data_IF_678983243847
#
_entry.id   IF_678983243847
#
_cell.length_a   1.000
_cell.length_b   1.000
_cell.length_c   1.000
_cell.angle_alpha   90.00
_cell.angle_beta   90.00
_cell.angle_gamma   90.00
#
_symmetry.space_group_name_H-M   'P 1'
#
loop_
_entity.id
_entity.type
_entity.pdbx_description
1 polymer ?
#
# COMPACT_ATOMS: atom_id res chain seq x y z
N UNK A 1 -5.86 19.65 50.80
CA UNK A 1 -5.56 19.99 48.71
C UNK A 1 -4.31 20.11 48.50
N UNK A 2 -3.67 18.91 48.39
CA UNK A 2 -2.00 18.97 47.43
C UNK A 2 -2.09 18.05 46.62
N UNK A 3 -2.48 19.08 45.34
CA UNK A 3 -1.99 18.44 43.88
C UNK A 3 -0.47 18.26 43.34
N UNK A 4 -0.47 17.38 43.33
CA UNK A 4 0.96 16.71 43.09
C UNK A 4 1.13 16.46 41.46
N UNK A 5 1.37 17.62 40.84
CA UNK A 5 1.76 17.51 39.37
C UNK A 5 2.86 16.85 38.79
N UNK A 6 2.77 15.67 38.83
CA UNK A 6 3.84 14.55 38.14
C UNK A 6 4.07 15.05 36.86
N UNK A 7 4.60 16.58 36.63
CA UNK A 7 5.76 16.43 35.25
C UNK A 7 5.95 14.97 34.46
N UNK A 8 5.86 13.86 34.17
CA UNK A 8 6.38 13.40 32.83
C UNK A 8 7.01 13.57 32.36
N UNK A 9 8.42 14.92 32.45
CA UNK A 9 8.70 15.00 31.02
C UNK A 9 9.34 13.81 30.34
N UNK A 10 8.60 12.86 29.67
CA UNK A 10 9.51 12.17 28.69
C UNK A 10 9.94 12.74 27.53
N UNK A 11 10.89 13.48 27.95
CA UNK A 11 12.11 14.04 26.27
C UNK A 11 12.44 12.31 25.81
N UNK A 12 11.94 11.87 24.84
CA UNK A 12 12.16 10.94 23.80
C UNK A 12 13.66 11.67 23.09
N UNK A 13 14.54 10.84 24.01
CA UNK A 13 16.52 11.03 23.13
C UNK A 13 16.16 10.72 22.00
N UNK A 14 16.01 11.39 21.03
CA UNK A 14 16.22 11.30 19.45
C UNK A 14 17.62 10.43 19.32
N UNK A 15 17.73 8.98 19.12
CA UNK A 15 18.94 8.52 18.76
C UNK A 15 19.19 9.17 17.56
N UNK A 16 20.56 9.10 17.29
CA UNK A 16 20.98 9.77 16.05
C UNK A 16 21.39 8.30 15.29
N UNK A 17 20.94 8.51 14.10
CA UNK A 17 21.39 7.21 13.18
C UNK A 17 22.81 7.27 13.01
N UNK A 18 23.13 5.81 12.61
CA UNK A 18 24.78 5.33 12.46
C UNK A 18 24.71 5.99 10.94
N UNK A 19 26.04 6.71 10.49
CA UNK A 19 26.59 7.24 9.52
C UNK A 19 26.91 6.16 8.40
N UNK A 20 27.76 4.86 9.02
CA UNK A 20 28.37 4.02 8.59
C UNK A 20 27.82 2.74 9.17
N UNK A 21 28.07 1.87 8.05
CA UNK A 21 27.69 0.56 8.68
C UNK A 21 28.34 -0.58 9.10
N UNK A 22 28.93 -1.85 9.59
CA UNK A 22 29.83 -2.11 10.25
C UNK A 22 31.06 -2.45 9.44
N UNK A 23 31.37 -1.83 7.80
CA UNK A 23 31.89 -2.38 7.28
C UNK A 23 32.63 -1.29 6.42
N UNK A 24 31.93 -0.01 7.17
CA UNK A 24 32.84 1.12 6.61
C UNK A 24 31.77 1.83 5.68
N UNK A 25 31.04 1.19 5.09
CA UNK A 25 29.82 1.80 3.71
C UNK A 25 29.05 3.08 4.16
N UNK A 26 28.79 3.88 3.72
CA UNK A 26 28.01 5.34 3.86
C UNK A 26 25.87 4.62 4.22
N UNK A 27 25.36 4.87 5.18
CA UNK A 27 24.21 4.40 5.36
C UNK A 27 23.56 5.38 4.32
N UNK A 28 22.65 4.91 3.57
CA UNK A 28 21.54 5.67 3.36
C UNK A 28 19.94 5.28 3.54
N UNK A 29 19.19 6.11 4.26
CA UNK A 29 17.86 6.13 5.60
C UNK A 29 16.81 6.46 4.21
N UNK A 30 17.11 7.35 3.20
CA UNK A 30 15.95 7.96 2.10
C UNK A 30 16.14 7.38 0.66
N UNK A 31 14.94 7.08 0.09
CA UNK A 31 15.36 6.94 -1.49
C UNK A 31 15.74 7.81 -2.02
N UNK A 32 15.04 9.21 -1.73
CA UNK A 32 15.34 10.44 -2.30
C UNK A 32 17.10 10.88 -2.33
N UNK A 33 17.44 10.23 -1.15
CA UNK A 33 18.69 10.87 -1.07
C UNK A 33 20.06 9.74 -1.91
N UNK A 34 18.88 8.77 -1.89
CA UNK A 34 20.11 7.43 -2.77
C UNK A 34 19.64 7.62 -4.48
N UNK A 35 18.70 8.30 -4.67
CA UNK A 35 18.19 9.01 -5.99
C UNK A 35 19.23 9.49 -6.44
N UNK A 36 19.77 10.83 -5.63
CA UNK A 36 20.70 11.72 -5.46
C UNK A 36 21.67 11.91 -6.15
N UNK A 37 22.34 10.81 -5.26
CA UNK A 37 23.43 10.18 -4.92
C UNK A 37 24.00 9.27 -6.68
N UNK A 38 23.11 8.07 -6.95
CA UNK A 38 22.93 7.21 -7.78
C UNK A 38 23.18 8.14 -9.00
N UNK A 39 22.58 9.47 -9.36
CA UNK A 39 22.49 10.16 -10.42
C UNK A 39 23.89 10.56 -10.54
N UNK A 40 24.28 11.12 -9.79
CA UNK A 40 25.99 11.00 -9.81
C UNK A 40 26.80 10.23 -9.95
N UNK A 41 26.35 9.40 -9.12
CA UNK A 41 27.50 8.07 -9.33
C UNK A 41 26.89 7.10 -9.80
N UNK A 42 26.66 6.14 -10.82
CA UNK A 42 25.81 5.01 -11.03
C UNK A 42 26.37 3.73 -10.48
N UNK A 43 27.52 3.94 -9.86
CA UNK A 43 28.44 2.61 -9.14
C UNK A 43 28.14 2.75 -7.67
N UNK A 44 27.55 3.69 -6.93
CA UNK A 44 27.55 3.62 -5.79
C UNK A 44 27.18 2.44 -5.18
N UNK A 45 28.62 2.12 -4.06
CA UNK A 45 28.97 1.12 -3.08
C UNK A 45 28.11 1.81 -1.49
N UNK A 46 27.10 1.54 -0.90
CA UNK A 46 26.41 2.19 0.07
C UNK A 46 25.40 0.80 0.55
N UNK A 47 25.45 1.25 1.93
CA UNK A 47 24.30 0.29 2.82
C UNK A 47 22.55 1.40 2.94
N UNK A 48 22.12 0.44 2.34
CA UNK A 48 20.28 1.24 2.52
C UNK A 48 19.56 0.42 3.62
N UNK A 49 19.06 1.29 4.66
CA UNK A 49 17.94 0.94 5.70
C UNK A 49 16.93 1.84 5.43
N UNK A 50 16.34 1.33 4.55
CA UNK A 50 14.68 1.52 4.46
C UNK A 50 14.19 1.78 5.61
N UNK A 51 14.06 2.76 6.56
CA UNK A 51 13.02 3.39 7.27
C UNK A 51 11.79 3.55 7.18
N UNK A 52 11.32 4.03 5.81
CA UNK A 52 10.43 4.20 5.61
C UNK A 52 9.67 2.89 5.31
N UNK A 53 9.89 1.75 4.84
CA UNK A 53 9.06 0.41 4.89
C UNK A 53 9.17 -0.37 6.09
N UNK A 54 10.17 0.17 7.42
CA UNK A 54 10.03 -0.41 8.40
C UNK A 54 8.83 0.31 9.64
N UNK A 55 9.09 1.74 9.26
CA UNK A 55 7.55 2.22 9.77
C UNK A 55 6.02 2.13 9.40
N UNK A 56 6.51 1.66 8.09
CA UNK A 56 4.61 1.18 7.09
C UNK A 56 4.93 -0.37 7.65
N UNK A 57 5.21 -0.86 7.66
CA UNK A 57 5.00 -2.53 8.50
C UNK A 57 4.58 -2.29 9.66
N UNK A 58 5.64 -1.73 10.73
CA UNK A 58 4.31 -1.25 11.99
C UNK A 58 3.25 -0.42 12.21
N UNK A 59 3.03 0.49 11.62
CA UNK A 59 1.92 0.80 10.91
C UNK A 59 0.77 0.03 11.16
N UNK A 60 1.12 -1.22 9.74
CA UNK A 60 0.15 -1.81 9.33
C UNK A 60 -0.23 -2.64 10.42
N UNK A 61 0.71 -3.44 11.02
CA UNK A 61 0.65 -4.41 12.00
C UNK A 61 -0.03 -3.85 13.05
N UNK A 62 -0.10 -2.27 13.69
CA UNK A 62 -0.63 -1.62 14.85
C UNK A 62 -2.52 -1.62 14.21
N UNK A 63 -2.28 -0.97 12.87
CA UNK A 63 -4.47 -0.84 12.44
C UNK A 63 -4.63 -2.42 12.67
N UNK A 64 -3.83 -3.16 11.74
CA UNK A 64 -4.85 -5.04 12.10
C UNK A 64 -4.93 -5.18 13.23
N UNK A 65 -4.11 -5.17 14.26
CA UNK A 65 -4.22 -5.17 15.51
C UNK A 65 -5.34 -4.54 16.48
N UNK A 66 -5.70 -3.11 15.60
CA UNK A 66 -7.21 -2.37 16.24
C UNK A 66 -8.25 -2.78 15.09
N UNK A 67 -8.01 -3.81 14.46
CA UNK A 67 -9.34 -4.28 13.77
C UNK A 67 -9.45 -3.47 12.68
N UNK A 68 -8.28 -2.60 12.21
CA UNK A 68 -8.55 -2.21 10.95
C UNK A 68 -7.74 -2.82 9.76
N UNK A 69 -8.87 -2.89 8.52
CA UNK A 69 -8.25 -3.38 7.25
C UNK A 69 -8.60 -2.22 6.65
N UNK A 70 -7.63 -2.38 5.56
CA UNK A 70 -7.08 -1.25 4.48
C UNK A 70 -7.27 -2.16 2.93
N UNK A 71 -7.79 -1.85 2.33
CA UNK A 71 -7.63 -2.63 0.98
C UNK A 71 -7.15 -1.12 0.03
N UNK A 72 -6.09 -1.21 -0.19
CA UNK A 72 -5.04 -0.03 -1.38
C UNK A 72 -5.39 -0.70 -3.04
N UNK A 73 -6.41 0.06 -3.47
CA UNK A 73 -6.76 -0.24 -4.78
C UNK A 73 -6.25 1.00 -5.48
N UNK A 74 -6.02 0.75 -7.43
CA UNK A 74 -6.35 1.45 -8.37
C UNK A 74 -7.40 2.20 -8.60
N UNK A 75 -7.19 3.69 -9.18
CA UNK A 75 -8.45 3.88 -10.07
C UNK A 75 -8.95 3.58 -11.14
N UNK A 76 -9.98 2.88 -10.65
CA UNK A 76 -10.49 2.01 -12.32
C UNK A 76 -11.92 2.44 -11.71
N UNK A 77 -13.09 2.26 -12.91
CA UNK A 77 -14.28 2.61 -12.93
C UNK A 77 -15.28 2.39 -12.14
N UNK A 78 -14.41 1.14 -11.85
CA UNK A 78 -15.74 0.17 -10.51
C UNK A 78 -15.17 0.29 -9.45
N UNK A 79 -14.72 1.21 -8.99
CA UNK A 79 -13.68 1.25 -7.39
C UNK A 79 -14.95 1.86 -6.51
N UNK A 80 -15.98 2.73 -6.71
CA UNK A 80 -16.91 3.00 -6.01
C UNK A 80 -17.86 1.71 -5.58
N UNK A 81 -18.23 0.92 -6.44
CA UNK A 81 -18.85 -0.57 -6.54
C UNK A 81 -17.81 -1.57 -5.66
N UNK A 82 -16.36 -1.71 -5.93
CA UNK A 82 -15.71 -2.19 -5.49
C UNK A 82 -15.40 -2.06 -3.89
N UNK A 83 -15.53 -0.97 -3.60
CA UNK A 83 -15.58 0.22 -1.94
C UNK A 83 -16.70 -0.39 -1.66
N UNK A 84 -17.75 -0.49 -2.30
CA UNK A 84 -18.79 -0.32 -0.93
C UNK A 84 -19.25 -2.18 -0.67
N UNK A 85 -18.79 -3.40 -1.99
CA UNK A 85 -18.46 -4.31 -1.51
C UNK A 85 -17.89 -4.84 -0.31
N UNK A 86 -16.10 -4.52 -0.37
CA UNK A 86 -15.25 -4.31 0.83
C UNK A 86 -15.80 -4.02 2.32
N UNK A 87 -16.65 -2.53 2.06
CA UNK A 87 -17.33 -2.37 3.31
C UNK A 87 -18.22 -3.21 3.70
N UNK A 88 -18.93 -4.49 3.15
CA UNK A 88 -19.52 -5.17 3.55
C UNK A 88 -19.06 -5.85 4.44
N UNK A 89 -17.43 -6.54 4.40
CA UNK A 89 -16.71 -7.24 4.93
C UNK A 89 -15.81 -6.48 6.30
N UNK A 90 -16.14 -5.08 6.09
CA UNK A 90 -15.79 -4.45 7.51
C UNK A 90 -13.71 -3.66 6.98
N UNK A 91 -13.71 -3.90 5.44
CA UNK A 91 -12.66 -3.68 4.53
C UNK A 91 -13.00 -2.16 4.22
N UNK A 92 -11.87 -1.23 4.42
CA UNK A 92 -11.85 0.08 3.90
C UNK A 92 -11.18 0.27 2.85
N UNK A 93 -11.83 1.08 1.35
CA UNK A 93 -11.35 1.09 0.43
C UNK A 93 -10.25 2.29 0.75
N UNK A 94 -8.89 2.36 -0.09
CA UNK A 94 -7.93 3.45 0.06
C UNK A 94 -7.66 3.59 -1.60
N UNK A 95 -7.65 4.38 -1.77
CA UNK A 95 -6.69 4.91 -3.28
C UNK A 95 -5.67 5.17 -3.49
N UNK A 96 -4.89 4.00 -3.81
CA UNK A 96 -3.69 3.83 -4.16
C UNK A 96 -2.76 3.94 -5.41
N UNK A 97 -1.97 4.71 -5.60
CA UNK A 97 -1.16 4.40 -7.43
C UNK A 97 0.14 4.24 -6.65
N UNK A 98 0.45 3.16 -6.94
CA UNK A 98 1.74 2.48 -6.86
C UNK A 98 2.50 2.91 -7.98
N UNK A 99 4.05 3.43 -7.55
CA UNK A 99 5.10 3.86 -9.08
C UNK A 99 5.71 2.23 -9.36
N UNK A 100 5.88 2.10 -10.24
CA UNK A 100 6.43 0.80 -11.12
C UNK A 100 7.81 0.68 -10.70
N UNK A 101 8.62 1.90 -10.37
CA UNK A 101 9.99 1.99 -10.46
C UNK A 101 10.40 1.80 -8.80
N UNK A 102 11.66 1.00 -8.77
CA UNK A 102 12.59 0.79 -7.44
C UNK A 102 13.73 1.19 -7.84
N UNK A 103 14.17 2.08 -6.93
CA UNK A 103 15.62 3.13 -6.42
C UNK A 103 16.44 2.06 -5.45
N UNK A 104 17.24 0.92 -5.44
CA UNK A 104 17.76 0.41 -5.26
C UNK A 104 17.33 -0.60 -4.19
N UNK A 105 17.92 -0.40 -2.61
CA UNK A 105 16.89 -1.85 -2.13
C UNK A 105 15.96 -1.63 -1.36
N UNK A 106 15.16 -0.10 -1.93
CA UNK A 106 13.80 0.56 -1.21
C UNK A 106 12.76 0.25 -1.36
N UNK A 107 12.09 -0.70 -0.80
CA UNK A 107 10.62 -1.61 -1.06
C UNK A 107 9.53 -0.45 -0.95
N UNK A 108 8.63 -0.79 -2.46
CA UNK A 108 7.89 -0.14 -2.17
C UNK A 108 6.57 -0.89 -1.33
N UNK A 109 5.38 0.25 -1.37
CA UNK A 109 4.12 -0.48 -0.49
C UNK A 109 3.88 -1.06 0.49
N UNK A 110 4.80 -1.65 1.47
CA UNK A 110 5.24 -2.05 2.54
C UNK A 110 3.88 -1.92 3.73
N UNK A 111 3.50 -1.19 3.49
CA UNK A 111 1.84 -1.13 4.21
C UNK A 111 0.88 -1.72 3.79
N UNK A 112 0.66 -1.80 2.28
CA UNK A 112 -0.11 -2.36 1.45
C UNK A 112 -0.28 -3.92 1.69
N UNK A 113 1.50 -4.38 1.58
CA UNK A 113 1.83 -5.83 1.09
C UNK A 113 1.32 -6.20 2.89
N UNK A 114 1.24 -5.50 4.13
CA UNK A 114 1.10 -6.55 5.22
C UNK A 114 -0.83 -6.06 5.57
N UNK A 115 -1.21 -5.37 4.86
CA UNK A 115 -2.68 -5.21 4.78
C UNK A 115 -3.57 -6.59 3.62
N UNK A 116 -2.81 -6.64 2.46
CA UNK A 116 -2.82 -7.60 1.55
C UNK A 116 -2.50 -8.84 2.17
N UNK A 117 -1.72 -9.17 2.63
CA UNK A 117 -1.51 -10.62 3.68
C UNK A 117 -2.94 -10.71 4.25
N UNK A 118 -2.70 -9.80 5.15
CA UNK A 118 -3.59 -10.05 6.66
C UNK A 118 -5.65 -10.13 6.23
N UNK A 119 -5.51 -9.59 4.75
CA UNK A 119 -7.19 -9.83 3.97
C UNK A 119 -7.23 -11.21 3.73
N UNK A 120 -5.95 -11.62 2.77
CA UNK A 120 -5.86 -13.08 2.06
C UNK A 120 -5.80 -14.02 3.38
N UNK A 121 -5.36 -13.68 4.61
CA UNK A 121 -5.40 -14.64 6.00
C UNK A 121 -6.80 -14.77 6.07
N UNK A 122 -7.33 -13.87 5.58
CA UNK A 122 -8.81 -14.25 6.48
C UNK A 122 -9.77 -14.10 5.39
N UNK A 123 -9.90 -14.15 4.54
CA UNK A 123 -10.62 -14.20 3.25
C UNK A 123 -10.51 -15.38 2.20
N UNK A 124 -8.91 -15.75 1.91
CA UNK A 124 -8.71 -16.37 1.22
C UNK A 124 -8.07 -15.32 -0.32
N UNK A 125 -6.93 -15.99 -0.45
CA UNK A 125 -6.11 -15.27 -2.13
C UNK A 125 -6.60 -14.76 -3.24
N UNK A 126 -7.81 -15.22 -3.16
CA UNK A 126 -8.91 -15.07 -4.84
C UNK A 126 -10.04 -14.04 -3.85
N UNK A 127 -10.35 -13.48 -2.97
CA UNK A 127 -10.94 -12.89 -2.11
C UNK A 127 -11.30 -11.45 -3.05
N UNK A 128 -10.24 -10.71 -3.13
CA UNK A 128 -10.53 -9.52 -3.70
C UNK A 128 -10.79 -9.68 -5.19
N UNK A 129 -10.22 -10.25 -6.11
CA UNK A 129 -10.12 -10.86 -6.95
C UNK A 129 -11.40 -10.95 -7.48
N UNK A 130 -11.85 -11.88 -6.79
CA UNK A 130 -13.33 -12.30 -7.37
C UNK A 130 -14.51 -10.85 -7.30
N UNK A 131 -14.43 -10.26 -5.65
CA UNK A 131 -15.00 -9.03 -5.49
C UNK A 131 -14.66 -7.59 -6.68
N UNK A 132 -13.62 -7.80 -7.23
CA UNK A 132 -13.18 -6.97 -8.34
C UNK A 132 -13.33 -7.31 -10.04
N UNK A 133 -14.17 -8.83 -10.05
CA UNK A 133 -14.46 -9.16 -11.28
C UNK A 133 -16.15 -9.09 -10.95
N UNK A 134 -16.73 -8.91 -9.63
CA UNK A 134 -18.09 -8.90 -9.54
C UNK A 134 -18.20 -7.41 -10.01
N UNK A 135 -17.21 -6.16 -9.07
CA UNK A 135 -17.36 -5.08 -9.40
C UNK A 135 -17.70 -4.47 -11.16
N UNK A 136 -16.00 -5.03 -12.24
CA UNK A 136 -16.60 -4.93 -13.16
C UNK A 136 -17.63 -5.32 -14.08
N UNK A 137 -18.15 -6.20 -13.84
CA UNK A 137 -19.54 -6.91 -14.43
C UNK A 137 -20.86 -5.72 -14.01
N UNK A 138 -20.55 -5.87 -12.93
CA UNK A 138 -21.74 -4.47 -12.63
C UNK A 138 -21.14 -3.10 -12.67
N UNK A 139 -20.35 -2.62 -13.18
CA UNK A 139 -20.23 -1.05 -13.83
C UNK A 139 -20.12 -1.38 -14.81
N UNK A 140 -19.88 -2.33 -16.01
CA UNK A 140 -19.81 -2.46 -17.27
C UNK A 140 -21.37 -2.55 -17.59
N UNK A 141 -22.67 -3.65 -16.36
CA UNK A 141 -23.74 -3.35 -17.27
C UNK A 141 -24.54 -2.15 -16.55
N UNK A 142 -24.24 -1.51 -15.45
CA UNK A 142 -24.66 -0.06 -15.16
C UNK A 142 -24.87 1.01 -16.18
N UNK A 143 -23.43 0.78 -16.82
CA UNK A 143 -22.66 1.75 -18.18
C UNK A 143 -22.55 0.98 -19.17
N UNK A 144 -23.92 0.83 -19.96
CA UNK A 144 -23.60 -0.28 -21.26
C UNK A 144 -22.85 1.07 -22.15
N UNK A 145 -23.10 2.45 -22.23
CA UNK A 145 -22.59 3.41 -23.36
C UNK A 145 -21.38 3.13 -23.04
N UNK A 146 -20.46 3.13 -21.79
CA UNK A 146 -19.34 3.71 -21.87
C UNK A 146 -18.30 2.49 -21.31
N UNK A 147 -17.32 3.01 -23.17
CA UNK A 147 -16.41 2.12 -23.14
C UNK A 147 -15.27 1.21 -22.46
N UNK A 148 -15.16 0.07 -21.87
CA UNK A 148 -14.04 -0.79 -20.94
C UNK A 148 -13.50 -1.41 -21.67
N UNK A 149 -12.43 -1.01 -21.69
CA UNK A 149 -11.01 -1.58 -22.67
C UNK A 149 -10.25 -2.19 -21.39
N UNK A 150 -10.30 -3.73 -21.44
CA UNK A 150 -9.06 -4.10 -20.93
C UNK A 150 -8.28 -5.09 -21.24
N UNK A 151 -6.79 -5.07 -21.68
CA UNK A 151 -5.98 -5.75 -22.68
C UNK A 151 -6.68 -6.13 -23.87
N UNK A 152 -6.84 -4.90 -24.17
CA UNK A 152 -7.08 -4.63 -25.72
C UNK A 152 -8.77 -4.94 -26.12
N UNK A 153 -9.88 -5.43 -25.38
CA UNK A 153 -10.88 -6.49 -25.21
C UNK A 153 -12.21 -5.65 -24.21
N UNK A 154 -12.69 -5.12 -25.31
CA UNK A 154 -14.22 -4.41 -24.51
C UNK A 154 -14.99 -4.96 -23.81
N UNK A 155 -14.87 -4.67 -22.24
CA UNK A 155 -15.36 -6.08 -21.71
C UNK A 155 -17.01 -6.07 -21.80
N UNK A 156 -17.42 -4.76 -22.09
CA UNK A 156 -19.07 -4.89 -22.60
C UNK A 156 -19.62 -5.61 -23.18
N UNK A 157 -18.79 -6.24 -24.70
CA UNK A 157 -18.82 -7.76 -25.60
C UNK A 157 -19.08 -9.14 -24.52
N UNK A 158 -18.45 -8.81 -23.67
CA UNK A 158 -18.37 -10.01 -22.37
C UNK A 158 -19.30 -10.26 -21.92
N UNK A 159 -19.62 -9.19 -21.16
CA UNK A 159 -20.93 -9.33 -20.24
C UNK A 159 -22.59 -9.20 -20.95
N UNK A 160 -22.22 -8.34 -22.19
CA UNK A 160 -23.80 -8.31 -22.27
C UNK A 160 -24.50 -9.84 -22.84
N UNK A 161 -23.84 -10.79 -23.50
CA UNK A 161 -24.32 -11.97 -23.34
C UNK A 161 -24.23 -13.04 -22.43
N UNK A 162 -23.72 -12.66 -21.06
CA UNK A 162 -24.48 -13.12 -19.87
C UNK A 162 -25.41 -12.39 -18.94
N UNK A 163 -26.49 -11.87 -19.73
CA UNK A 163 -27.45 -10.66 -19.16
C UNK A 163 -28.64 -11.81 -20.24
N UNK A 164 -28.35 -12.68 -20.97
CA UNK A 164 -29.66 -13.53 -21.22
C UNK A 164 -30.21 -14.83 -20.77
#
# INVERSE_FOLDING_TARGET
MFLMIFLLNSCNQKKELDKYDKNGKLIVYSEEVYINMWMKNKKLDVTIIDTFCINQKAKAIRDIKNGELIYCGSHYYESKILSKMLNQYGIKYKKYLSGCMRFGSFEPSCYQIEMWKEIDRRYGENFIDSLSQIAKKQFVLENPDVPYIEDGIDLREKYKNESK
#
